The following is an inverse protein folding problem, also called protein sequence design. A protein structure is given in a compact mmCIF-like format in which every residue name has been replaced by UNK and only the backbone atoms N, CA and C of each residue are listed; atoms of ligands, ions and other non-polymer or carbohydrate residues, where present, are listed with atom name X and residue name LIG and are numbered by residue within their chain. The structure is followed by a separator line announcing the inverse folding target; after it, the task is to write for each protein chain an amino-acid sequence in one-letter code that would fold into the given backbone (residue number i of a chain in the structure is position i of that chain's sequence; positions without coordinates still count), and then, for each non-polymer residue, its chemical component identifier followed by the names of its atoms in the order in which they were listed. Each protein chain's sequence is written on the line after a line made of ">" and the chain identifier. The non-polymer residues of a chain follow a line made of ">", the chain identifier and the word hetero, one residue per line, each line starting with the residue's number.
data_IF_221068285060
#
_entry.id   IF_221068285060
#
_cell.length_a   1.000
_cell.length_b   1.000
_cell.length_c   1.000
_cell.angle_alpha   90.00
_cell.angle_beta   90.00
_cell.angle_gamma   90.00
#
_symmetry.space_group_name_H-M   'P 1'
#
loop_
_entity.id
_entity.type
_entity.pdbx_description
1 polymer ?
#
# COMPACT_ATOMS: atom_id res chain seq x y z
N UNK A 1 -28.85 10.48 44.97
CA UNK A 1 -28.77 10.44 44.21
C UNK A 1 -28.38 11.77 43.17
N UNK A 2 -27.73 11.87 42.35
CA UNK A 2 -27.34 12.90 41.15
C UNK A 2 -28.59 12.74 40.26
N UNK A 3 -29.47 13.24 40.09
CA UNK A 3 -31.06 13.30 38.97
C UNK A 3 -30.21 13.77 37.97
N UNK A 4 -29.50 15.11 37.66
CA UNK A 4 -28.95 15.83 36.73
C UNK A 4 -28.33 15.06 35.23
N UNK A 5 -28.04 15.81 34.53
CA UNK A 5 -27.31 15.65 33.16
C UNK A 5 -25.79 14.91 33.28
N UNK A 6 -25.29 15.57 34.71
CA UNK A 6 -23.69 15.29 35.48
C UNK A 6 -23.83 14.15 36.24
N UNK A 7 -24.95 13.22 36.51
CA UNK A 7 -24.81 11.87 37.03
C UNK A 7 -25.13 10.26 36.10
N UNK A 8 -24.68 9.61 36.67
CA UNK A 8 -24.78 8.27 35.72
C UNK A 8 -26.03 8.39 34.83
N UNK A 9 -26.90 8.67 35.23
CA UNK A 9 -28.42 8.79 34.40
C UNK A 9 -28.00 9.64 33.08
N UNK A 10 -27.88 10.68 33.66
CA UNK A 10 -27.27 11.85 32.14
C UNK A 10 -26.01 10.70 31.56
N UNK A 11 -25.21 10.52 31.75
CA UNK A 11 -24.34 9.16 30.93
C UNK A 11 -24.90 8.20 30.05
N UNK A 12 -26.13 7.57 30.92
CA UNK A 12 -26.71 6.27 30.15
C UNK A 12 -27.68 6.78 29.37
N UNK A 13 -27.71 8.08 29.17
CA UNK A 13 -28.45 8.96 28.35
C UNK A 13 -28.50 9.28 26.99
N UNK A 14 -26.67 9.85 27.78
CA UNK A 14 -26.04 10.04 26.07
C UNK A 14 -25.29 8.44 25.51
N UNK A 15 -25.39 7.88 26.13
CA UNK A 15 -24.44 6.57 25.21
C UNK A 15 -25.67 6.19 24.68
N UNK A 16 -26.87 6.22 25.07
CA UNK A 16 -28.27 5.73 24.08
C UNK A 16 -28.50 6.74 23.53
N UNK A 17 -28.41 8.21 23.14
CA UNK A 17 -28.22 9.11 22.31
C UNK A 17 -27.14 8.81 21.30
N UNK A 18 -26.25 8.30 21.48
CA UNK A 18 -25.35 7.92 20.55
C UNK A 18 -25.80 6.52 19.63
N UNK A 19 -26.52 5.83 19.99
CA UNK A 19 -26.98 4.42 19.07
C UNK A 19 -27.73 5.21 18.11
N UNK A 20 -27.92 6.58 18.37
CA UNK A 20 -29.26 7.12 17.20
C UNK A 20 -28.67 8.45 16.68
N UNK A 21 -27.64 8.91 17.13
CA UNK A 21 -26.78 9.77 16.40
C UNK A 21 -25.59 9.54 16.32
N UNK A 22 -24.62 9.20 14.76
CA UNK A 22 -23.39 9.45 14.27
C UNK A 22 -22.75 10.18 15.01
N UNK A 23 -22.84 11.54 14.96
CA UNK A 23 -22.14 12.96 15.43
C UNK A 23 -21.90 12.25 17.25
N UNK A 24 -22.51 11.78 17.66
CA UNK A 24 -22.25 11.51 19.23
C UNK A 24 -21.65 10.34 19.62
N UNK A 25 -21.21 9.58 18.43
CA UNK A 25 -21.11 8.19 19.32
C UNK A 25 -19.48 8.35 19.20
N UNK A 26 -19.18 9.35 18.61
CA UNK A 26 -17.00 9.53 18.46
C UNK A 26 -17.16 10.78 19.76
N UNK A 27 -18.21 11.10 20.65
CA UNK A 27 -18.04 11.84 22.04
C UNK A 27 -18.36 10.86 23.32
N UNK A 28 -19.42 10.37 22.62
CA UNK A 28 -19.82 9.02 24.06
C UNK A 28 -19.22 7.85 23.54
N UNK A 29 -18.96 7.17 23.26
CA UNK A 29 -18.17 5.63 22.66
C UNK A 29 -17.16 5.76 22.41
N UNK A 30 -16.58 6.95 21.89
CA UNK A 30 -15.07 6.88 21.72
C UNK A 30 -15.14 6.10 20.07
N UNK A 31 -13.81 6.42 19.40
CA UNK A 31 -13.50 5.71 18.34
C UNK A 31 -11.69 4.74 18.55
N UNK A 32 -11.79 3.71 18.38
CA UNK A 32 -10.51 2.81 17.84
C UNK A 32 -9.61 3.74 17.36
N UNK A 33 -8.63 3.76 18.54
CA UNK A 33 -7.38 5.32 17.95
C UNK A 33 -6.66 4.38 17.28
N UNK A 34 -6.54 2.60 16.83
CA UNK A 34 -5.49 1.92 16.81
C UNK A 34 -5.44 1.71 15.37
N UNK A 35 -6.77 1.84 14.54
CA UNK A 35 -7.42 2.40 13.18
C UNK A 35 -7.44 3.41 12.69
N UNK A 36 -6.41 4.93 13.12
CA UNK A 36 -5.82 5.67 12.46
C UNK A 36 -4.38 5.89 12.08
N UNK A 37 -4.15 4.84 11.66
CA UNK A 37 -2.77 4.11 11.22
C UNK A 37 -1.75 4.49 11.67
N UNK A 38 -1.82 4.95 13.00
CA UNK A 38 -0.65 5.23 14.00
C UNK A 38 -0.39 3.97 14.65
N UNK A 39 1.10 3.67 14.72
CA UNK A 39 1.73 2.43 15.40
C UNK A 39 1.80 3.34 17.06
N UNK A 40 0.33 2.58 17.65
CA UNK A 40 0.36 3.36 18.93
C UNK A 40 1.25 2.70 20.14
N UNK A 41 1.62 1.30 19.60
CA UNK A 41 2.43 0.34 20.29
C UNK A 41 4.05 0.57 19.84
N UNK A 42 4.41 1.86 19.06
CA UNK A 42 5.85 2.06 18.79
C UNK A 42 6.74 2.57 20.12
N UNK A 43 7.77 1.62 20.32
CA UNK A 43 8.95 2.09 21.75
C UNK A 43 9.56 3.88 21.13
N UNK A 44 9.38 4.23 19.93
CA UNK A 44 10.02 5.47 19.32
C UNK A 44 8.86 6.58 18.87
N UNK A 45 9.60 7.72 18.82
CA UNK A 45 8.51 9.18 18.51
C UNK A 45 7.84 8.80 17.35
N UNK A 46 6.65 9.35 17.13
CA UNK A 46 5.49 9.07 16.04
C UNK A 46 5.77 10.26 15.27
N UNK A 47 6.52 11.58 15.83
CA UNK A 47 6.04 12.70 14.97
C UNK A 47 7.26 12.52 13.90
N UNK A 48 8.21 12.45 13.96
CA UNK A 48 9.33 12.22 12.52
C UNK A 48 8.99 11.80 11.87
N UNK A 49 7.72 10.27 11.79
CA UNK A 49 7.26 10.13 10.51
C UNK A 49 5.41 10.41 10.73
N UNK A 50 5.32 11.64 11.39
CA UNK A 50 3.85 11.96 11.39
C UNK A 50 3.79 13.06 9.77
N UNK A 51 3.10 12.67 8.77
CA UNK A 51 2.97 13.24 7.51
C UNK A 51 1.75 14.23 8.03
N UNK A 52 0.48 13.97 8.22
CA UNK A 52 -0.31 14.94 8.79
C UNK A 52 -1.68 14.61 9.01
N UNK A 53 -2.48 15.28 9.85
CA UNK A 53 -3.13 15.14 10.54
C UNK A 53 -4.65 14.11 9.73
N UNK A 54 -4.53 14.36 8.30
CA UNK A 54 -5.72 13.61 7.46
C UNK A 54 -4.50 12.23 7.03
N UNK A 55 -3.76 12.52 7.31
CA UNK A 55 -2.52 10.90 6.47
C UNK A 55 -3.64 9.82 7.22
N UNK A 56 -4.11 8.50 6.61
CA UNK A 56 -4.44 7.86 7.08
C UNK A 56 -2.97 6.72 7.03
N UNK A 57 -1.25 7.01 6.78
CA UNK A 57 -0.36 6.23 7.05
C UNK A 57 0.60 6.96 7.42
N UNK A 58 2.00 6.73 7.43
CA UNK A 58 2.67 7.26 8.61
C UNK A 58 3.53 8.04 6.98
N UNK A 59 4.36 9.06 7.30
CA UNK A 59 5.02 9.51 6.31
C UNK A 59 6.68 8.88 5.55
N UNK A 60 6.45 8.38 4.59
CA UNK A 60 7.40 7.47 3.99
C UNK A 60 8.86 8.38 3.60
N UNK A 61 10.07 7.85 3.85
CA UNK A 61 11.48 8.43 3.84
C UNK A 61 11.42 9.17 2.36
N UNK A 62 10.60 9.03 1.36
CA UNK A 62 10.64 10.19 0.02
C UNK A 62 9.88 11.70 0.59
N UNK A 63 8.91 11.80 1.53
CA UNK A 63 7.75 12.35 1.98
C UNK A 63 8.76 13.31 2.73
N UNK A 64 9.89 12.71 3.22
CA UNK A 64 10.80 13.99 4.30
C UNK A 64 11.32 14.70 4.02
N UNK A 65 11.74 15.86 4.20
CA UNK A 65 12.97 16.79 3.33
C UNK A 65 14.06 16.25 4.26
N UNK A 66 15.02 15.86 3.62
CA UNK A 66 16.58 15.74 4.19
C UNK A 66 17.54 16.67 3.69
N UNK A 67 18.41 17.47 4.59
CA UNK A 67 19.57 17.97 4.51
C UNK A 67 20.56 16.82 3.79
N UNK A 68 20.48 16.86 2.44
CA UNK A 68 21.84 16.10 1.86
C UNK A 68 22.70 16.97 1.58
N UNK A 69 23.92 16.08 1.30
CA UNK A 69 24.94 16.95 1.19
C UNK A 69 24.98 17.33 -0.93
N UNK A 70 25.41 18.69 -1.08
CA UNK A 70 25.06 19.26 -2.14
C UNK A 70 25.09 18.66 -3.30
N UNK A 71 26.41 17.53 -3.22
CA UNK A 71 26.73 16.58 -4.27
C UNK A 71 25.81 15.29 -4.60
N UNK A 72 24.65 15.81 -4.17
CA UNK A 72 23.66 14.77 -4.23
C UNK A 72 22.55 15.62 -5.27
N UNK A 73 22.24 16.81 -4.75
CA UNK A 73 21.36 17.62 -5.59
C UNK A 73 21.69 17.84 -7.54
N UNK A 74 21.89 16.24 -8.23
CA UNK A 74 22.26 16.42 -9.31
C UNK A 74 20.74 16.76 -10.05
N UNK A 75 19.38 16.65 -9.66
CA UNK A 75 18.65 17.50 -11.06
C UNK A 75 19.26 18.97 -11.63
N UNK A 76 19.31 19.45 -10.15
CA UNK A 76 20.23 20.82 -10.87
C UNK A 76 21.21 21.11 -12.21
N UNK A 77 22.27 20.12 -12.18
CA UNK A 77 23.28 20.06 -13.20
C UNK A 77 22.90 18.77 -14.68
N UNK A 78 21.97 17.86 -14.41
CA UNK A 78 21.69 16.58 -15.34
C UNK A 78 20.20 16.97 -15.69
N UNK A 79 19.18 17.69 -15.39
CA UNK A 79 17.90 17.36 -15.86
C UNK A 79 17.49 17.26 -17.36
N UNK A 80 18.33 17.92 -18.04
CA UNK A 80 18.14 17.67 -19.37
C UNK A 80 18.69 16.71 -20.00
N UNK A 81 19.87 15.85 -19.44
CA UNK A 81 20.24 14.62 -19.93
C UNK A 81 19.69 13.26 -18.85
N UNK A 82 18.73 13.53 -18.35
CA UNK A 82 18.27 12.60 -17.32
C UNK A 82 16.73 12.12 -18.24
N UNK A 83 17.47 10.67 -18.02
CA UNK A 83 16.24 9.49 -19.04
C UNK A 83 14.83 9.63 -18.33
N UNK A 84 14.16 9.91 -18.85
CA UNK A 84 12.64 10.01 -18.53
C UNK A 84 12.45 8.45 -18.62
N UNK A 85 11.38 8.72 -17.28
CA UNK A 85 11.10 7.46 -15.98
C UNK A 85 10.15 6.57 -17.27
N UNK A 86 10.31 5.21 -17.50
CA UNK A 86 9.85 4.61 -18.24
C UNK A 86 9.78 3.23 -17.63
N UNK A 87 9.01 2.66 -16.58
CA UNK A 87 9.01 1.60 -16.17
C UNK A 87 9.13 0.26 -17.09
N UNK A 88 8.98 0.36 -18.32
CA UNK A 88 9.13 -1.18 -18.99
C UNK A 88 10.92 -0.89 -18.98
N UNK A 89 11.71 -0.04 -18.84
CA UNK A 89 12.98 0.15 -18.81
C UNK A 89 13.82 -0.70 -17.54
N UNK A 90 12.91 -0.64 -16.33
CA UNK A 90 13.50 -1.03 -14.88
C UNK A 90 13.16 -2.54 -14.84
N UNK A 91 13.99 -2.89 -13.99
CA UNK A 91 14.57 -4.21 -13.79
C UNK A 91 12.87 -4.56 -12.42
N UNK A 92 12.60 -5.91 -12.24
CA UNK A 92 11.52 -6.35 -11.37
C UNK A 92 11.81 -5.84 -10.09
N UNK A 93 12.74 -6.04 -9.84
CA UNK A 93 13.42 -5.72 -8.06
C UNK A 93 12.88 -3.80 -7.93
N UNK A 94 13.33 -3.04 -9.01
CA UNK A 94 12.79 -1.68 -8.42
C UNK A 94 10.83 -1.12 -9.01
N UNK A 95 10.83 -2.32 -9.96
CA UNK A 95 9.21 -2.56 -10.25
C UNK A 95 8.32 -2.81 -8.42
N UNK A 96 8.94 -3.99 -7.94
CA UNK A 96 8.67 -4.08 -6.36
C UNK A 96 8.64 -3.24 -5.69
N UNK A 97 10.33 -2.45 -5.81
CA UNK A 97 10.19 -1.02 -5.01
C UNK A 97 9.36 0.12 -5.08
N UNK A 98 8.99 0.06 -6.49
CA UNK A 98 7.72 0.79 -6.50
C UNK A 98 6.58 0.40 -6.15
N UNK A 99 5.73 -0.56 -6.24
CA UNK A 99 4.85 -1.30 -5.51
C UNK A 99 4.50 -0.77 -4.11
N UNK A 100 5.73 -1.30 -3.60
CA UNK A 100 5.69 -1.18 -2.01
C UNK A 100 6.21 -0.54 -1.22
N UNK A 101 6.28 0.92 -2.17
CA UNK A 101 6.60 2.20 -1.17
C UNK A 101 5.75 2.95 -1.64
N UNK A 102 4.70 3.20 -2.90
CA UNK A 102 3.71 3.70 -3.59
C UNK A 102 2.88 3.33 -3.14
N UNK A 103 1.84 3.32 -1.95
CA UNK A 103 0.77 2.93 -1.65
C UNK A 103 -0.03 3.75 -2.14
N UNK A 104 -1.28 3.34 -2.82
CA UNK A 104 -2.56 4.66 -3.14
C UNK A 104 -2.01 5.04 -4.06
N UNK A 105 -1.00 5.09 -4.64
CA UNK A 105 -0.52 6.12 -5.42
C UNK A 105 -0.62 5.37 -6.84
N UNK A 106 -0.50 6.21 -7.68
CA UNK A 106 -0.44 5.73 -9.69
C UNK A 106 0.67 4.96 -10.06
N UNK A 107 1.52 5.38 -9.33
CA UNK A 107 2.99 4.38 -9.05
C UNK A 107 2.76 3.29 -9.03
N UNK A 108 1.96 3.08 -7.65
CA UNK A 108 1.72 1.36 -7.86
C UNK A 108 1.25 0.48 -8.66
N UNK A 109 -0.07 0.89 -9.15
CA UNK A 109 -0.75 0.71 -10.21
C UNK A 109 0.27 0.27 -11.73
N UNK A 110 0.71 1.60 -11.74
CA UNK A 110 1.84 1.46 -12.91
C UNK A 110 2.88 -0.05 -12.96
N UNK A 111 3.09 0.21 -11.94
CA UNK A 111 4.29 -0.98 -11.64
C UNK A 111 3.91 -1.96 -11.66
N UNK A 112 2.59 -2.27 -10.70
CA UNK A 112 1.54 -4.03 -10.97
C UNK A 112 1.27 -3.77 -12.20
N UNK A 113 1.12 -2.96 -13.39
CA UNK A 113 0.80 -3.12 -14.48
C UNK A 113 1.96 -4.02 -15.59
N UNK A 114 3.04 -3.61 -14.94
CA UNK A 114 4.15 -3.58 -16.04
C UNK A 114 5.03 -4.94 -15.53
N UNK A 115 4.47 -5.24 -13.83
CA UNK A 115 4.91 -6.86 -13.13
C UNK A 115 3.86 -7.67 -13.90
N UNK A 116 2.46 -7.65 -14.50
CA UNK A 116 1.84 -8.18 -14.64
C UNK A 116 1.69 -8.15 -16.33
N UNK A 117 1.95 -7.46 -17.27
CA UNK A 117 3.03 -8.00 -18.47
C UNK A 117 4.45 -9.15 -18.35
N UNK A 118 5.21 -9.07 -16.85
CA UNK A 118 6.34 -9.82 -16.93
C UNK A 118 5.67 -10.94 -16.56
N UNK A 119 4.02 -11.71 -16.78
CA UNK A 119 3.79 -13.01 -15.98
C UNK A 119 3.57 -12.71 -14.59
N UNK A 120 3.69 -12.14 -13.25
CA UNK A 120 3.46 -11.98 -12.38
C UNK A 120 2.27 -11.77 -11.73
N UNK A 121 1.39 -12.03 -10.98
CA UNK A 121 0.48 -12.35 -10.78
C UNK A 121 0.42 -12.02 -8.91
N UNK A 122 -1.09 -11.26 -8.81
CA UNK A 122 -1.07 -11.13 -7.22
C UNK A 122 -2.21 -12.01 -6.77
N UNK A 123 -1.53 -12.50 -5.44
CA UNK A 123 -2.62 -13.04 -4.94
C UNK A 123 -3.27 -12.52 -3.69
N UNK A 124 -4.62 -12.53 -3.70
CA UNK A 124 -5.26 -11.50 -2.98
C UNK A 124 -5.25 -11.98 -1.52
N UNK A 125 -5.34 -12.89 -1.34
CA UNK A 125 -5.52 -13.65 0.40
C UNK A 125 -4.04 -13.65 1.56
N UNK A 126 -2.91 -14.32 0.50
CA UNK A 126 -1.67 -14.13 0.99
C UNK A 126 -1.03 -13.57 0.50
N UNK A 127 -1.35 -11.80 -0.12
CA UNK A 127 -1.07 -10.52 -0.63
C UNK A 127 0.14 -10.48 -1.03
N UNK A 128 0.97 -11.00 -1.97
CA UNK A 128 2.20 -11.82 -2.54
C UNK A 128 1.89 -11.44 -4.09
N UNK A 129 3.01 -11.27 -4.98
CA UNK A 129 3.14 -11.39 -6.17
C UNK A 129 3.97 -12.55 -6.32
N UNK A 130 3.07 -13.44 -7.44
CA UNK A 130 3.84 -14.77 -7.93
C UNK A 130 4.29 -14.84 -9.17
N UNK A 131 4.96 -15.85 -9.92
CA UNK A 131 5.11 -15.89 -10.82
C UNK A 131 5.38 -17.37 -11.12
N UNK A 132 5.60 -18.21 -11.99
CA UNK A 132 5.60 -19.52 -12.01
C UNK A 132 7.36 -19.31 -12.66
N UNK A 133 7.55 -20.72 -12.15
CA UNK A 133 9.49 -21.10 -12.07
C UNK A 133 9.81 -21.23 -13.35
N UNK A 134 10.79 -20.88 -13.34
CA UNK A 134 11.04 -21.06 -15.07
C UNK A 134 11.14 -23.10 -15.42
N UNK A 135 10.73 -23.12 -16.61
CA UNK A 135 10.47 -24.53 -16.38
C UNK A 135 10.41 -25.88 -15.68
N UNK A 136 9.25 -25.22 -14.77
CA UNK A 136 9.16 -26.05 -13.76
C UNK A 136 7.13 -26.51 -14.28
N UNK A 137 6.26 -27.05 -14.72
CA UNK A 137 5.48 -27.09 -15.33
C UNK A 137 4.18 -27.34 -13.80
N UNK A 138 3.07 -26.72 -13.72
CA UNK A 138 2.36 -26.95 -12.57
C UNK A 138 1.67 -28.70 -12.58
N UNK A 139 2.21 -29.41 -11.10
CA UNK A 139 1.66 -30.90 -11.00
C UNK A 139 0.34 -31.17 -11.40
N UNK A 140 -0.61 -29.82 -11.05
CA UNK A 140 -2.12 -29.76 -11.20
C UNK A 140 -2.45 -28.84 -11.84
N UNK A 141 -3.10 -28.82 -12.81
CA UNK A 141 -3.89 -27.87 -13.18
C UNK A 141 -5.42 -28.45 -13.75
N UNK A 142 -6.65 -27.39 -13.38
CA UNK A 142 -7.62 -27.40 -13.33
C UNK A 142 -8.08 -26.38 -14.41
N UNK A 143 -9.83 -26.25 -14.58
CA UNK A 143 -10.36 -24.88 -15.00
C UNK A 143 -10.15 -23.84 -14.05
N UNK A 144 -10.13 -24.15 -12.16
CA UNK A 144 -10.75 -23.44 -11.94
C UNK A 144 -9.51 -23.08 -10.63
N UNK A 145 -8.32 -24.48 -10.68
CA UNK A 145 -6.96 -24.18 -9.90
C UNK A 145 -6.27 -25.12 -10.45
N UNK A 146 -4.58 -24.25 -10.10
CA UNK A 146 -3.42 -24.88 -10.61
C UNK A 146 -2.52 -25.05 -9.28
N UNK A 147 -1.85 -25.87 -9.29
CA UNK A 147 -1.01 -26.89 -7.93
C UNK A 147 0.44 -26.47 -8.53
N UNK A 148 1.54 -25.96 -7.81
CA UNK A 148 2.82 -26.06 -8.33
C UNK A 148 3.41 -25.29 -7.40
N UNK A 149 5.09 -25.38 -8.47
CA UNK A 149 6.01 -24.64 -7.44
C UNK A 149 6.17 -23.27 -8.39
N UNK A 150 5.81 -22.29 -7.20
CA UNK A 150 5.85 -20.91 -7.76
C UNK A 150 6.96 -20.02 -7.47
N UNK A 151 7.73 -18.68 -7.82
CA UNK A 151 8.63 -18.19 -7.44
C UNK A 151 7.42 -16.93 -6.62
N UNK A 152 7.86 -16.58 -5.39
CA UNK A 152 6.50 -15.52 -4.63
C UNK A 152 8.03 -14.11 -4.64
N UNK A 153 8.19 -13.03 -3.91
CA UNK A 153 8.93 -11.95 -3.91
C UNK A 153 7.93 -11.98 -2.35
N UNK A 154 9.58 -12.30 -1.42
CA UNK A 154 9.06 -11.86 -0.27
C UNK A 154 9.88 -10.24 -0.10
N UNK A 155 8.62 -9.75 0.47
CA UNK A 155 9.06 -8.11 0.63
C UNK A 155 9.53 -7.90 2.30
N UNK A 156 9.63 -8.76 2.80
CA UNK A 156 10.73 -8.61 4.21
C UNK A 156 11.95 -9.00 4.26
N UNK A 157 12.60 -10.10 3.28
CA UNK A 157 13.42 -10.49 2.99
C UNK A 157 14.13 -9.94 1.72
N UNK A 158 13.46 -9.24 1.04
CA UNK A 158 13.46 -8.58 -0.60
C UNK A 158 14.22 -9.44 -1.25
N UNK A 159 13.77 -10.62 -1.65
CA UNK A 159 13.86 -11.62 -2.27
C UNK A 159 13.33 -12.50 -2.97
N UNK A 160 13.29 -12.91 -3.95
CA UNK A 160 12.34 -14.64 -4.63
C UNK A 160 12.51 -15.31 -4.26
N UNK A 161 11.75 -15.82 -3.30
CA UNK A 161 11.41 -17.34 -2.67
C UNK A 161 10.44 -18.40 -3.66
N UNK A 162 11.25 -19.71 -3.84
CA UNK A 162 10.63 -20.55 -4.15
C UNK A 162 9.59 -21.36 -3.03
N UNK A 163 8.33 -21.70 -3.53
CA UNK A 163 7.28 -22.15 -2.61
C UNK A 163 6.47 -23.20 -3.35
N UNK A 164 6.22 -23.85 -3.41
CA UNK A 164 4.71 -25.03 -3.06
C UNK A 164 3.35 -24.14 -3.33
N UNK A 165 2.37 -23.77 -3.77
CA UNK A 165 1.03 -22.91 -4.11
C UNK A 165 0.37 -23.40 -4.10
N UNK A 166 -0.82 -23.95 -3.81
CA UNK A 166 -2.12 -24.01 -4.61
C UNK A 166 -2.93 -22.89 -5.10
N UNK A 167 -3.28 -22.56 -6.08
CA UNK A 167 -3.23 -20.79 -6.58
C UNK A 167 -5.03 -21.40 -7.03
N UNK A 168 -5.62 -20.51 -6.74
CA UNK A 168 -7.40 -20.88 -7.71
C UNK A 168 -7.10 -19.91 -8.22
N UNK A 169 -7.65 -19.67 -9.58
CA UNK A 169 -7.56 -18.37 -10.28
C UNK A 169 -8.80 -17.45 -9.90
N UNK A 170 -9.61 -17.88 -8.90
CA UNK A 170 -10.55 -16.74 -8.33
C UNK A 170 -9.52 -15.78 -7.43
N UNK A 171 -8.43 -16.08 -6.88
CA UNK A 171 -7.94 -15.24 -5.70
C UNK A 171 -6.73 -15.16 -6.59
N UNK A 172 -6.42 -14.87 -7.74
CA UNK A 172 -5.53 -14.03 -8.51
C UNK A 172 -6.38 -12.68 -8.81
N UNK A 173 -5.20 -11.70 -8.85
CA UNK A 173 -5.87 -10.44 -9.40
C UNK A 173 -5.81 -10.58 -10.71
N UNK A 174 -6.76 -9.51 -11.01
CA UNK A 174 -6.70 -9.39 -13.08
C UNK A 174 -5.97 -8.60 -13.01
N UNK A 175 -5.95 -7.93 -15.03
CA UNK A 175 -4.64 -6.69 -15.16
C UNK A 175 -5.26 -5.63 -14.66
N UNK A 176 -4.31 -4.71 -13.67
CA UNK A 176 -4.53 -3.45 -12.68
C UNK A 176 -5.32 -2.49 -13.33
N UNK A 177 -6.10 -2.31 -13.77
CA UNK A 177 -6.95 -0.55 -13.93
C UNK A 177 -6.55 0.67 -13.11
N UNK A 178 -5.89 1.40 -15.23
CA UNK A 178 -5.34 2.54 -14.19
C UNK A 178 -6.35 3.27 -14.59
N UNK A 179 -7.05 4.36 -13.57
CA UNK A 179 -7.78 5.03 -13.85
C UNK A 179 -7.39 6.48 -14.97
N UNK A 180 -8.49 6.49 -15.86
CA UNK A 180 -8.20 7.46 -16.84
C UNK A 180 -8.40 9.09 -16.75
N UNK A 181 -8.44 9.69 -15.20
CA UNK A 181 -8.52 11.08 -15.29
C UNK A 181 -7.05 11.27 -14.75
N UNK A 182 -6.03 10.31 -14.61
CA UNK A 182 -4.52 10.72 -14.43
C UNK A 182 -3.75 10.89 -15.67
N UNK A 183 -4.36 10.43 -16.79
CA UNK A 183 -3.48 10.83 -18.46
C UNK A 183 -3.26 12.39 -18.21
N UNK A 184 -3.69 13.37 -17.80
CA UNK A 184 -3.54 14.52 -17.73
C UNK A 184 -2.37 14.88 -17.01
N UNK A 185 -2.37 14.61 -15.77
CA UNK A 185 -1.30 14.90 -14.71
C UNK A 185 0.16 14.54 -14.61
N UNK A 186 0.02 13.30 -15.36
CA UNK A 186 1.44 12.94 -16.14
C UNK A 186 2.86 13.82 -16.49
N UNK A 187 2.03 14.59 -17.70
CA UNK A 187 2.87 15.56 -18.49
C UNK A 187 3.11 16.79 -17.68
N UNK A 188 2.35 16.98 -16.36
CA UNK A 188 2.87 17.88 -15.40
C UNK A 188 3.75 18.05 -13.83
N UNK A 189 3.35 16.50 -13.81
CA UNK A 189 4.57 16.05 -12.90
C UNK A 189 6.03 15.68 -13.26
N UNK A 190 6.21 15.49 -14.54
CA UNK A 190 7.20 14.98 -15.34
C UNK A 190 7.90 16.25 -16.18
N UNK A 191 7.71 17.16 -16.20
CA UNK A 191 8.56 18.47 -16.37
C UNK A 191 8.77 18.91 -15.54
#
# INVERSE_FOLDING_TARGET
>A
MVTDQFGMFGLLSFIRAAESDPNLVALALGNDLTTLGLNLNSTENLFNTFSSPWSETQGRPQDIDFNVPPEYLTNMYIRDKLAAIKLNRYNEDLLFYLYYNFGGDFIQLAAANELYDREWRFHKDDRVWITRAPGVDPQVKTNTYERGTYHYFDCHSWRKVAKEFHVDYSKLEERPRIPSTTSSSINSQLN
#
